data_IF_127403944166
#
_entry.id   IF_127403944166
#
_cell.length_a   1.000
_cell.length_b   1.000
_cell.length_c   1.000
_cell.angle_alpha   90.00
_cell.angle_beta   90.00
_cell.angle_gamma   90.00
#
_symmetry.space_group_name_H-M   'P 1'
#
loop_
_entity.id
_entity.type
_entity.pdbx_description
1 polymer ?
#
# COMPACT_ATOMS: atom_id res chain seq x y z
N UNK A 1 62.40 60.53 -20.16
CA UNK A 1 60.87 60.76 -20.69
C UNK A 1 59.80 60.16 -19.72
N UNK A 2 59.10 60.61 -19.39
CA UNK A 2 58.16 60.61 -18.49
C UNK A 2 58.29 60.27 -16.57
N UNK A 3 58.51 60.50 -15.90
CA UNK A 3 57.47 61.77 -15.75
C UNK A 3 56.33 61.14 -13.99
N UNK A 4 56.62 61.43 -12.84
CA UNK A 4 56.02 61.44 -11.55
C UNK A 4 54.39 60.70 -11.97
N UNK A 5 54.03 60.66 -10.46
CA UNK A 5 53.52 61.61 -9.79
C UNK A 5 52.73 60.02 -8.32
N UNK A 6 52.83 61.08 -7.12
CA UNK A 6 52.38 60.44 -6.00
C UNK A 6 51.21 60.66 -5.69
N UNK A 7 50.34 59.46 -4.52
CA UNK A 7 49.84 60.24 -3.29
C UNK A 7 48.05 60.49 -2.93
N UNK A 8 47.71 59.73 -2.27
CA UNK A 8 46.59 59.99 -1.02
C UNK A 8 45.51 59.69 -1.79
N UNK A 9 43.70 59.68 -1.04
CA UNK A 9 43.50 58.59 0.15
C UNK A 9 42.11 58.71 0.14
N UNK A 10 41.92 57.73 1.54
CA UNK A 10 40.56 57.55 2.07
C UNK A 10 39.30 57.10 1.14
N UNK A 11 39.06 56.03 2.09
CA UNK A 11 37.73 55.71 2.73
C UNK A 11 37.62 54.28 2.52
N UNK A 12 37.94 53.49 4.08
CA UNK A 12 37.32 53.25 5.27
C UNK A 12 35.78 52.71 4.54
N UNK A 13 35.39 52.10 5.28
CA UNK A 13 34.11 51.25 6.07
C UNK A 13 33.78 50.15 4.70
N UNK A 14 33.52 48.89 5.00
CA UNK A 14 32.64 48.02 5.54
C UNK A 14 32.85 46.78 5.64
N UNK A 15 33.78 46.61 6.93
CA UNK A 15 34.29 45.52 7.66
C UNK A 15 32.87 45.37 8.84
N UNK A 16 31.67 44.70 7.71
CA UNK A 16 30.69 43.92 8.83
C UNK A 16 30.39 42.83 7.53
N UNK A 17 31.07 42.06 8.30
CA UNK A 17 30.50 40.79 8.01
C UNK A 17 29.29 40.20 9.27
N UNK A 18 28.26 40.32 9.23
CA UNK A 18 27.19 40.10 10.14
C UNK A 18 27.06 38.75 9.27
N UNK A 19 27.19 37.52 10.07
CA UNK A 19 26.92 36.82 9.85
C UNK A 19 25.66 36.95 10.54
N UNK A 20 24.51 37.72 9.01
CA UNK A 20 22.71 38.07 8.93
C UNK A 20 22.58 36.57 9.67
N UNK A 21 22.07 36.12 10.73
CA UNK A 21 21.21 35.60 11.56
C UNK A 21 19.83 35.81 10.39
N UNK A 22 19.50 35.25 9.36
CA UNK A 22 18.26 34.96 8.90
C UNK A 22 17.04 34.74 9.45
N UNK A 23 16.65 35.84 10.80
CA UNK A 23 15.58 35.80 11.49
C UNK A 23 14.84 36.81 10.64
N UNK A 24 14.33 35.99 9.42
CA UNK A 24 12.96 36.58 8.69
C UNK A 24 11.96 35.33 8.23
N UNK A 25 12.57 34.35 8.56
CA UNK A 25 11.14 33.31 7.76
C UNK A 25 10.52 32.36 9.26
N UNK A 26 10.12 33.35 9.99
CA UNK A 26 9.86 32.89 10.96
C UNK A 26 8.21 32.97 11.08
N UNK A 27 7.80 33.07 10.00
CA UNK A 27 6.02 32.65 9.20
C UNK A 27 5.68 31.32 9.44
N UNK A 28 4.35 31.31 9.82
CA UNK A 28 4.15 29.84 9.64
C UNK A 28 4.43 29.68 7.88
N UNK A 29 5.20 28.35 7.32
CA UNK A 29 5.01 27.62 6.29
C UNK A 29 3.95 27.54 6.04
N UNK A 30 3.42 27.78 4.76
CA UNK A 30 1.81 27.35 4.23
C UNK A 30 2.16 25.70 3.55
N UNK A 31 0.89 25.47 3.71
CA UNK A 31 1.11 24.00 3.11
C UNK A 31 0.98 23.99 1.71
N UNK A 32 1.39 23.13 1.12
CA UNK A 32 1.49 22.68 -0.63
C UNK A 32 0.22 22.09 -0.84
N UNK A 33 -0.87 21.43 0.16
CA UNK A 33 -2.21 20.95 -0.03
C UNK A 33 -2.90 21.01 1.28
N UNK A 34 -4.07 21.89 1.72
CA UNK A 34 -4.91 21.24 2.61
C UNK A 34 -6.35 20.39 2.17
N UNK A 35 -6.28 19.48 2.70
CA UNK A 35 -7.58 18.60 2.76
C UNK A 35 -8.42 18.75 3.37
N UNK A 36 -10.03 18.59 2.48
CA UNK A 36 -10.89 19.07 3.80
C UNK A 36 -11.71 17.55 4.31
N UNK A 37 -11.75 17.10 5.07
CA UNK A 37 -12.11 15.88 5.63
C UNK A 37 -13.26 15.91 6.02
N UNK A 38 -14.75 15.67 5.47
CA UNK A 38 -15.97 15.26 6.18
C UNK A 38 -16.29 13.95 6.37
N UNK A 39 -16.92 13.35 7.63
CA UNK A 39 -17.15 12.00 8.32
C UNK A 39 -18.49 11.97 7.86
N UNK A 40 -19.39 10.39 7.22
CA UNK A 40 -20.60 10.85 6.83
C UNK A 40 -20.97 9.15 7.57
N UNK A 41 -22.02 9.29 7.74
CA UNK A 41 -22.86 8.17 8.45
C UNK A 41 -22.99 8.15 9.82
N UNK A 42 -23.26 6.88 10.49
CA UNK A 42 -23.96 6.96 11.76
C UNK A 42 -22.72 6.84 12.52
N UNK A 43 -22.28 7.63 13.05
CA UNK A 43 -20.94 7.99 14.12
C UNK A 43 -21.34 7.20 15.58
N UNK A 44 -22.39 7.17 16.47
CA UNK A 44 -22.41 5.74 17.54
C UNK A 44 -22.66 4.50 16.71
N UNK A 45 -22.32 4.34 15.53
CA UNK A 45 -21.92 2.90 15.13
C UNK A 45 -20.53 2.24 15.53
N UNK A 46 -19.48 3.18 15.12
CA UNK A 46 -18.36 3.10 15.77
C UNK A 46 -17.69 3.86 17.09
N UNK A 47 -18.87 4.01 17.56
CA UNK A 47 -18.37 4.09 19.21
C UNK A 47 -18.41 2.52 20.04
N UNK A 48 -17.24 2.19 20.06
CA UNK A 48 -16.98 1.15 20.79
C UNK A 48 -17.81 0.85 22.52
N UNK A 49 -18.47 0.33 22.72
CA UNK A 49 -19.18 -0.20 23.91
C UNK A 49 -17.72 -0.27 25.45
N UNK A 50 -17.44 0.47 25.95
CA UNK A 50 -15.91 0.38 26.71
C UNK A 50 -15.44 1.67 27.24
N UNK A 51 -14.39 1.53 28.22
CA UNK A 51 -13.66 2.69 28.97
C UNK A 51 -13.33 3.55 28.01
N UNK A 52 -13.94 4.21 27.51
CA UNK A 52 -13.11 5.21 27.16
C UNK A 52 -13.83 5.79 25.09
N UNK A 53 -14.34 7.03 25.32
CA UNK A 53 -15.13 7.01 23.57
C UNK A 53 -13.52 7.16 22.87
N UNK A 54 -13.52 6.89 21.56
CA UNK A 54 -12.80 6.76 20.38
C UNK A 54 -11.80 7.87 20.28
N UNK A 55 -10.80 7.30 20.24
CA UNK A 55 -9.78 8.64 19.95
C UNK A 55 -9.83 8.97 18.07
N UNK A 56 -10.90 9.89 17.52
CA UNK A 56 -11.13 9.34 16.24
C UNK A 56 -10.53 10.51 15.92
N UNK A 57 -9.31 10.13 14.89
CA UNK A 57 -8.44 10.52 13.83
C UNK A 57 -8.46 10.72 12.23
N UNK A 58 -8.54 11.89 11.31
CA UNK A 58 -8.11 11.06 10.04
C UNK A 58 -7.02 11.56 9.56
N UNK A 59 -6.44 10.68 8.69
CA UNK A 59 -4.95 10.09 8.25
C UNK A 59 -4.86 10.33 6.83
N UNK A 60 -4.12 11.27 6.12
CA UNK A 60 -3.72 10.88 4.27
C UNK A 60 -2.61 9.59 4.37
N UNK A 61 -2.84 8.85 3.63
CA UNK A 61 -2.00 7.36 3.85
C UNK A 61 -1.39 6.82 2.33
N UNK A 62 -0.45 7.11 1.87
CA UNK A 62 0.14 6.91 0.68
C UNK A 62 0.18 5.31 0.11
N UNK A 63 -0.10 5.04 -1.02
CA UNK A 63 -0.33 3.68 -1.56
C UNK A 63 0.61 3.14 -2.24
N UNK A 64 1.58 2.03 -1.57
CA UNK A 64 2.22 0.90 -2.79
C UNK A 64 2.20 1.15 -3.80
N UNK A 65 2.65 0.91 -4.80
CA UNK A 65 2.61 0.18 -6.00
C UNK A 65 1.41 -1.17 -6.19
N UNK A 66 0.70 -1.17 -6.38
CA UNK A 66 -0.15 -2.33 -6.70
C UNK A 66 0.44 -3.35 -7.66
N UNK A 67 0.63 -4.56 -6.85
CA UNK A 67 1.61 -5.77 -7.18
C UNK A 67 0.63 -6.84 -6.44
N UNK A 68 -0.93 -7.46 -7.20
CA UNK A 68 -1.54 -8.50 -6.57
C UNK A 68 -0.62 -9.65 -6.32
N UNK A 69 -1.06 -10.50 -5.49
CA UNK A 69 -0.61 -11.86 -5.16
C UNK A 69 -1.43 -12.94 -6.52
N UNK A 70 -0.61 -13.04 -7.26
CA UNK A 70 -1.05 -13.98 -8.68
C UNK A 70 -2.02 -15.19 -8.64
N UNK A 71 -1.71 -15.80 -7.15
CA UNK A 71 -3.15 -16.47 -6.47
C UNK A 71 -4.07 -16.19 -5.83
N UNK A 72 -4.21 -14.68 -5.70
CA UNK A 72 -5.24 -14.57 -5.33
C UNK A 72 -6.44 -13.67 -6.52
N UNK A 73 -5.66 -13.87 -7.76
CA UNK A 73 -6.17 -13.21 -8.51
C UNK A 73 -6.93 -14.09 -9.85
N UNK A 74 -6.31 -15.11 -9.61
CA UNK A 74 -7.45 -16.34 -10.75
C UNK A 74 -8.30 -17.12 -9.76
N UNK A 75 -9.37 -17.91 -10.83
CA UNK A 75 -9.65 -18.71 -9.86
C UNK A 75 -9.42 -19.96 -8.77
N UNK A 76 -9.53 -20.53 -7.90
CA UNK A 76 -9.44 -21.66 -7.57
C UNK A 76 -9.56 -22.63 -8.16
N UNK A 77 -8.91 -23.67 -8.30
CA UNK A 77 -8.79 -25.02 -9.03
C UNK A 77 -9.03 -25.98 -8.10
N UNK A 78 -9.43 -25.62 -6.59
CA UNK A 78 -10.15 -26.88 -5.73
C UNK A 78 -10.87 -26.07 -4.36
N UNK A 79 -12.00 -26.38 -3.99
CA UNK A 79 -12.35 -25.92 -2.63
C UNK A 79 -10.81 -25.94 -1.29
N UNK A 80 -10.06 -26.49 -0.92
CA UNK A 80 -9.21 -26.20 -0.51
C UNK A 80 -8.20 -25.17 -0.50
N UNK A 81 -8.43 -25.06 -2.03
CA UNK A 81 -7.44 -23.58 -2.64
C UNK A 81 -8.31 -22.68 -2.18
N UNK A 82 -9.84 -22.68 -2.67
CA UNK A 82 -10.20 -21.48 -2.19
C UNK A 82 -10.39 -20.85 -0.86
N UNK A 83 -10.51 -22.11 0.17
CA UNK A 83 -10.45 -21.42 1.21
C UNK A 83 -9.12 -20.97 2.01
N UNK A 84 -8.31 -21.63 1.69
CA UNK A 84 -6.76 -20.87 1.87
C UNK A 84 -6.68 -19.59 1.18
N UNK A 85 -7.21 -19.43 0.29
CA UNK A 85 -7.34 -18.12 -0.91
C UNK A 85 -8.03 -16.86 0.09
N UNK A 86 -9.36 -17.72 0.53
CA UNK A 86 -10.02 -17.13 1.42
C UNK A 86 -9.72 -16.42 2.80
N UNK A 87 -8.54 -16.96 3.24
CA UNK A 87 -8.00 -17.20 4.96
C UNK A 87 -6.92 -15.86 4.72
N UNK A 88 -6.02 -16.30 3.47
CA UNK A 88 -4.78 -15.58 3.29
C UNK A 88 -4.78 -14.26 2.41
N UNK A 89 -5.76 -14.58 1.41
CA UNK A 89 -5.58 -13.24 0.07
C UNK A 89 -6.29 -11.98 0.63
N UNK A 90 -5.87 -10.71 0.57
CA UNK A 90 -5.99 -9.36 0.56
C UNK A 90 -6.70 -9.42 -0.61
N UNK A 91 -7.81 -8.15 -0.57
CA UNK A 91 -8.65 -7.83 -1.89
C UNK A 91 -7.53 -7.60 -2.63
N UNK A 92 -7.64 -8.53 -3.85
CA UNK A 92 -6.65 -8.17 -4.96
C UNK A 92 -7.08 -7.03 -5.85
N UNK A 93 -7.75 -6.33 -5.67
CA UNK A 93 -8.49 -4.89 -6.06
C UNK A 93 -7.77 -3.79 -4.67
N UNK A 94 -7.88 -4.20 -4.05
CA UNK A 94 -7.79 -3.23 -2.61
C UNK A 94 -6.25 -2.11 -2.63
N UNK A 95 -6.46 -1.50 -1.99
CA UNK A 95 -5.72 -0.39 -1.89
C UNK A 95 -4.57 -0.90 -0.53
N UNK A 96 -3.59 -0.17 -1.15
CA UNK A 96 -1.92 -1.15 -0.59
C UNK A 96 -1.78 -0.04 0.23
N UNK A 97 -1.75 0.36 1.74
CA UNK A 97 -0.98 0.84 2.52
C UNK A 97 0.51 0.88 2.14
N UNK A 98 1.31 1.95 2.34
CA UNK A 98 2.66 2.26 2.82
C UNK A 98 3.32 2.68 3.78
N UNK A 99 2.17 4.27 3.69
CA UNK A 99 3.08 5.43 4.56
C UNK A 99 1.90 6.17 5.30
N UNK A 100 1.88 6.94 6.36
CA UNK A 100 1.27 7.43 6.40
C UNK A 100 1.72 9.17 6.55
N UNK A 101 1.13 9.83 5.87
CA UNK A 101 2.12 11.18 5.82
C UNK A 101 1.34 12.36 6.86
N UNK A 102 0.11 12.54 7.24
CA UNK A 102 -0.34 13.51 8.02
C UNK A 102 -1.29 12.85 8.48
N UNK A 103 -2.04 13.08 9.64
CA UNK A 103 -3.09 13.20 10.71
C UNK A 103 -3.21 14.23 11.45
N UNK A 104 -4.73 14.74 11.42
CA UNK A 104 -5.22 15.49 12.51
C UNK A 104 -6.34 14.99 13.40
N UNK A 105 -6.75 15.37 14.65
CA UNK A 105 -7.60 14.97 15.36
C UNK A 105 -9.15 15.18 14.47
N UNK A 106 -10.19 14.57 14.70
CA UNK A 106 -11.28 14.58 13.72
C UNK A 106 -12.06 15.55 15.25
N UNK A 107 -12.59 16.70 14.71
CA UNK A 107 -13.94 18.39 15.44
C UNK A 107 -14.72 16.84 16.17
N UNK A 108 -15.62 16.99 16.77
CA UNK A 108 -17.41 17.21 17.44
C UNK A 108 -18.07 16.54 16.30
N UNK A 109 -18.01 17.36 15.22
CA UNK A 109 -18.94 17.58 13.86
C UNK A 109 -17.96 16.46 12.75
N UNK A 110 -17.71 15.63 12.98
CA UNK A 110 -16.88 15.04 12.02
C UNK A 110 -16.25 15.75 11.03
N UNK A 111 -15.41 16.79 11.44
CA UNK A 111 -14.13 17.47 10.52
C UNK A 111 -13.27 17.72 10.77
N UNK A 112 -12.57 17.57 9.61
CA UNK A 112 -10.86 18.29 10.18
C UNK A 112 -10.22 18.70 8.75
N UNK A 113 -9.09 19.07 9.05
CA UNK A 113 -8.04 19.75 7.96
C UNK A 113 -6.58 18.59 8.01
N UNK A 114 -6.55 18.46 6.83
CA UNK A 114 -4.86 17.65 6.62
C UNK A 114 -4.03 18.74 5.60
N UNK A 115 -2.99 19.14 6.83
CA UNK A 115 -2.17 19.99 6.29
C UNK A 115 -0.58 19.16 5.67
N UNK A 116 -0.46 18.70 4.18
CA UNK A 116 0.26 19.02 3.41
C UNK A 116 1.51 19.29 3.31
N UNK A 117 2.83 19.33 3.83
CA UNK A 117 3.63 19.84 3.94
C UNK A 117 4.83 19.64 3.04
N UNK A 118 4.93 18.45 2.55
CA UNK A 118 6.10 17.09 1.88
C UNK A 118 5.14 17.05 0.72
N UNK A 119 5.96 16.77 -0.49
CA UNK A 119 5.77 15.85 -1.76
C UNK A 119 5.50 14.40 -0.94
N UNK A 120 4.77 13.62 -1.93
CA UNK A 120 4.95 12.09 -1.75
C UNK A 120 6.61 11.76 -1.77
N UNK A 121 6.62 10.65 -1.41
CA UNK A 121 8.30 10.09 -1.15
C UNK A 121 8.47 9.84 -2.40
N UNK A 122 9.63 9.34 -3.06
CA UNK A 122 10.01 8.50 -4.45
C UNK A 122 9.93 7.05 -4.78
N UNK A 123 9.54 6.42 -3.39
CA UNK A 123 8.93 5.15 -3.08
C UNK A 123 7.82 5.20 -3.35
N UNK A 124 6.85 5.84 -2.97
CA UNK A 124 5.36 5.66 -3.40
C UNK A 124 5.01 6.23 -4.83
N UNK A 125 6.00 6.55 -5.02
CA UNK A 125 5.53 7.65 -6.65
C UNK A 125 5.95 6.23 -7.96
N UNK A 126 4.88 5.85 -9.28
CA UNK A 126 5.16 5.27 -9.89
C UNK A 126 5.59 5.87 -11.17
N UNK A 127 6.25 5.67 -12.33
CA UNK A 127 6.58 6.80 -13.18
C UNK A 127 8.26 6.30 -13.58
N UNK A 128 8.41 7.63 -14.71
CA UNK A 128 9.62 8.16 -15.22
C UNK A 128 10.14 9.15 -14.14
N UNK A 129 11.71 9.42 -13.95
CA UNK A 129 12.22 10.43 -13.51
C UNK A 129 11.22 11.95 -13.96
N UNK A 130 10.94 11.70 -15.02
CA UNK A 130 9.70 13.33 -15.13
C UNK A 130 8.54 13.18 -15.05
N UNK A 131 7.87 12.55 -15.14
CA UNK A 131 6.71 11.69 -14.99
C UNK A 131 6.15 10.85 -14.11
N UNK A 132 5.54 11.25 -13.22
CA UNK A 132 5.24 10.28 -11.84
C UNK A 132 3.91 10.43 -11.05
N UNK A 133 3.53 9.34 -9.98
CA UNK A 133 2.10 9.71 -10.18
C UNK A 133 1.98 8.57 -8.77
N UNK A 134 1.71 9.49 -7.27
CA UNK A 134 1.20 9.04 -6.44
C UNK A 134 -0.01 9.25 -5.77
N UNK A 135 -0.92 8.03 -5.10
CA UNK A 135 -1.97 7.63 -4.63
C UNK A 135 -2.13 7.85 -3.34
N UNK A 136 -3.13 8.12 -2.73
CA UNK A 136 -3.43 8.00 -1.46
C UNK A 136 -4.82 7.88 -1.20
N UNK A 137 -5.23 7.23 0.09
CA UNK A 137 -6.41 6.58 0.87
C UNK A 137 -6.63 8.05 1.74
N UNK A 138 -7.83 8.76 1.91
CA UNK A 138 -7.76 9.35 3.58
C UNK A 138 -8.69 8.48 4.47
N UNK A 139 -8.28 8.49 5.51
CA UNK A 139 -8.80 7.26 6.36
C UNK A 139 -8.96 8.05 7.96
N UNK A 140 -10.46 7.32 8.28
CA UNK A 140 -10.28 7.84 10.01
C UNK A 140 -10.43 6.53 10.58
N UNK A 141 -9.50 6.55 11.88
CA UNK A 141 -9.07 5.67 12.81
C UNK A 141 -9.49 5.82 14.17
N UNK A 142 -9.60 4.65 14.92
CA UNK A 142 -9.30 4.92 16.46
C UNK A 142 -7.94 4.97 17.11
N UNK A 143 -7.59 5.68 17.22
CA UNK A 143 -6.12 5.64 18.12
C UNK A 143 -5.95 5.00 19.20
N UNK A 144 -5.76 4.12 19.43
CA UNK A 144 -5.41 2.88 20.64
C UNK A 144 -5.14 2.83 21.69
N UNK A 145 -3.55 3.16 21.19
CA UNK A 145 -2.09 3.60 21.26
C UNK A 145 -1.78 4.83 21.62
N UNK A 146 -2.61 5.70 21.36
CA UNK A 146 -2.87 6.95 22.08
C UNK A 146 -1.37 8.31 21.26
N UNK A 147 -0.65 7.47 20.57
CA UNK A 147 0.13 7.84 20.12
C UNK A 147 0.06 9.23 18.83
N UNK A 148 -1.19 9.40 18.16
CA UNK A 148 -1.66 10.39 17.67
C UNK A 148 -0.96 10.27 16.14
N UNK A 149 -1.05 9.00 15.72
CA UNK A 149 -0.80 8.71 13.67
C UNK A 149 -1.03 7.28 13.62
N UNK A 150 -1.19 7.03 12.61
CA UNK A 150 -2.45 6.07 12.54
C UNK A 150 -0.83 4.80 12.46
N UNK A 151 -0.71 3.38 12.88
CA UNK A 151 -0.01 2.78 13.17
C UNK A 151 -0.28 1.68 12.03
N UNK A 152 0.85 1.11 10.93
CA UNK A 152 0.11 -0.33 10.04
C UNK A 152 0.76 -1.40 10.79
N UNK A 153 0.15 -2.06 10.62
CA UNK A 153 0.07 -3.47 10.97
C UNK A 153 1.07 -4.14 10.14
N UNK A 154 1.65 -5.86 10.57
CA UNK A 154 2.26 -6.29 9.17
C UNK A 154 1.79 -7.64 9.35
N UNK A 155 1.49 -8.47 8.30
CA UNK A 155 1.48 -9.80 8.47
C UNK A 155 2.40 -10.59 8.72
N UNK A 156 1.82 -11.31 9.75
CA UNK A 156 2.74 -12.38 11.26
C UNK A 156 3.43 -13.36 10.14
N UNK A 157 4.74 -14.07 10.23
CA UNK A 157 5.82 -14.38 9.75
C UNK A 157 5.84 -15.95 10.29
N UNK A 158 5.59 -16.85 9.35
CA UNK A 158 5.91 -17.97 9.69
C UNK A 158 7.57 -17.85 9.94
N UNK A 159 8.05 -18.35 11.05
CA UNK A 159 9.74 -18.22 11.60
C UNK A 159 10.38 -19.23 10.32
N UNK A 160 11.76 -19.09 9.67
CA UNK A 160 12.24 -19.39 9.05
C UNK A 160 13.70 -19.23 9.04
N UNK A 161 14.92 -19.74 8.99
CA UNK A 161 15.96 -19.99 9.14
C UNK A 161 16.86 -18.46 8.94
N UNK A 162 16.42 -17.71 8.05
CA UNK A 162 17.10 -16.54 8.09
C UNK A 162 16.28 -15.33 8.13
N UNK A 163 15.17 -15.27 9.12
CA UNK A 163 14.34 -14.20 9.36
C UNK A 163 14.19 -13.82 10.64
N UNK A 164 14.89 -14.34 11.75
CA UNK A 164 14.74 -14.12 12.92
C UNK A 164 13.49 -14.56 13.62
N UNK A 165 13.13 -14.63 15.06
CA UNK A 165 11.81 -15.15 15.89
C UNK A 165 10.69 -14.47 14.72
N UNK A 166 9.53 -14.90 14.92
CA UNK A 166 8.11 -14.33 14.74
C UNK A 166 8.00 -12.82 15.71
N UNK A 167 7.62 -12.26 14.98
CA UNK A 167 7.09 -10.29 15.14
C UNK A 167 5.95 -10.77 15.98
N UNK A 168 5.72 -11.14 17.14
CA UNK A 168 4.75 -10.83 18.38
C UNK A 168 4.30 -9.50 18.70
N UNK A 169 3.97 -8.77 17.46
CA UNK A 169 3.14 -7.33 17.79
C UNK A 169 1.80 -7.63 18.57
N UNK A 170 1.90 -7.08 20.00
CA UNK A 170 0.56 -7.35 20.10
C UNK A 170 -0.52 -6.53 19.70
N UNK A 171 -1.65 -7.35 19.42
CA UNK A 171 -2.81 -6.89 18.31
C UNK A 171 -3.80 -6.30 19.38
N UNK A 172 -3.72 -6.66 20.23
CA UNK A 172 -4.78 -5.73 21.42
C UNK A 172 -4.60 -4.13 21.23
N UNK A 173 -3.61 -3.54 20.30
CA UNK A 173 -2.47 -2.25 20.79
C UNK A 173 -3.11 -1.54 19.44
N UNK A 174 -3.47 -2.27 18.39
CA UNK A 174 -3.28 -1.45 16.98
C UNK A 174 -4.36 -0.91 16.77
N UNK A 175 -3.78 0.79 16.17
CA UNK A 175 -5.32 1.61 15.67
C UNK A 175 -6.22 0.38 14.77
N UNK A 176 -7.61 1.10 14.45
CA UNK A 176 -8.74 0.74 14.10
C UNK A 176 -9.62 1.60 13.15
N UNK A 177 -9.41 1.12 11.60
CA UNK A 177 -9.76 2.32 10.47
C UNK A 177 -11.16 1.68 10.81
N UNK A 178 -12.10 2.90 10.61
CA UNK A 178 -13.22 3.06 10.96
C UNK A 178 -13.96 3.82 9.37
N UNK A 179 -13.49 4.47 8.75
CA UNK A 179 -14.05 5.05 7.43
C UNK A 179 -12.36 5.21 6.24
N UNK A 180 -13.01 5.52 5.34
CA UNK A 180 -11.68 5.25 4.23
C UNK A 180 -12.32 5.90 2.55
N UNK A 181 -11.67 7.02 1.89
CA UNK A 181 -11.91 7.51 0.64
C UNK A 181 -11.99 6.35 -0.68
N UNK A 182 -10.85 5.59 -0.41
CA UNK A 182 -10.38 4.62 -1.37
C UNK A 182 -10.07 3.10 0.03
N UNK A 183 -10.91 1.91 -0.92
CA UNK A 183 -10.84 0.74 -0.37
C UNK A 183 -10.33 -0.35 -1.09
N UNK A 184 -11.00 0.22 -2.41
CA UNK A 184 -10.99 -1.24 -3.85
C UNK A 184 -11.31 -0.58 -4.98
N UNK A 185 -10.67 -0.77 -5.84
CA UNK A 185 -10.74 0.09 -7.31
C UNK A 185 -12.06 -1.41 -8.16
N UNK A 186 -12.78 -1.97 -7.03
CA UNK A 186 -13.90 -2.53 -7.64
C UNK A 186 -15.07 -1.99 -7.44
N UNK A 187 -14.98 -0.58 -6.52
CA UNK A 187 -16.17 0.05 -5.82
C UNK A 187 -15.73 1.50 -5.84
N UNK A 188 -17.00 2.42 -5.33
CA UNK A 188 -16.97 3.72 -5.87
C UNK A 188 -15.74 4.16 -4.94
N UNK A 189 -14.45 4.82 -4.48
CA UNK A 189 -13.67 5.60 -4.72
C UNK A 189 -13.22 7.33 -5.08
N UNK A 190 -12.56 7.48 -4.13
CA UNK A 190 -12.29 8.92 -3.92
C UNK A 190 -10.31 9.24 -3.43
N UNK A 191 -9.63 9.16 -4.37
CA UNK A 191 -8.25 9.54 -3.70
C UNK A 191 -7.64 10.97 -4.08
N UNK A 192 -6.50 11.43 -3.07
CA UNK A 192 -5.74 12.00 -3.14
C UNK A 192 -4.51 11.77 -4.42
N UNK A 193 -4.44 12.23 -5.19
CA UNK A 193 -3.72 12.09 -6.17
C UNK A 193 -2.45 13.34 -6.21
N UNK A 194 -1.26 12.71 -6.80
CA UNK A 194 -0.36 13.88 -6.75
C UNK A 194 0.09 13.40 -8.52
N UNK A 195 0.50 14.64 -9.41
CA UNK A 195 1.29 14.24 -10.91
C UNK A 195 1.97 15.17 -10.80
N UNK A 196 3.17 14.53 -11.22
CA UNK A 196 4.81 15.16 -11.02
C UNK A 196 4.70 15.29 -13.05
N UNK A 197 5.06 16.09 -13.93
CA UNK A 197 5.11 16.22 -15.12
C UNK A 197 3.88 15.85 -16.14
N UNK A 198 3.74 14.84 -16.97
CA UNK A 198 2.95 14.24 -17.50
C UNK A 198 2.12 12.84 -17.14
N UNK A 199 1.23 12.83 -17.40
CA UNK A 199 0.95 10.86 -17.16
C UNK A 199 1.40 10.18 -17.99
N UNK A 200 1.82 8.68 -17.51
CA UNK A 200 2.23 7.95 -18.27
C UNK A 200 0.85 7.47 -17.76
N UNK A 201 -0.06 6.44 -18.79
CA UNK A 201 -0.88 5.83 -18.30
C UNK A 201 -0.47 4.39 -18.02
N UNK A 202 0.61 3.88 -18.81
CA UNK A 202 1.27 2.66 -18.02
C UNK A 202 1.56 2.53 -16.94
N UNK A 203 2.52 3.74 -16.07
CA UNK A 203 2.51 4.17 -14.90
C UNK A 203 1.42 3.63 -13.81
N UNK A 204 0.22 3.96 -14.25
CA UNK A 204 -0.88 3.68 -13.58
C UNK A 204 -0.88 2.62 -12.89
N UNK A 205 -0.91 2.43 -11.31
CA UNK A 205 -0.77 1.18 -10.58
C UNK A 205 -1.75 1.25 -10.02
N UNK A 206 -2.97 2.33 -10.21
CA UNK A 206 -4.61 2.24 -9.63
C UNK A 206 -4.90 2.63 -10.84
N UNK A 207 -5.38 1.75 -11.97
CA UNK A 207 -5.71 2.33 -13.35
C UNK A 207 -7.27 2.33 -13.15
N UNK A 208 -7.53 3.27 -14.18
CA UNK A 208 -8.98 3.93 -14.40
C UNK A 208 -9.20 4.13 -15.85
N UNK A 209 -9.05 3.24 -16.90
CA UNK A 209 -9.25 3.58 -18.27
C UNK A 209 -10.46 4.64 -18.45
N UNK A 210 -10.35 5.35 -19.08
CA UNK A 210 -11.39 5.86 -19.79
C UNK A 210 -12.39 7.27 -18.99
N UNK A 211 -11.12 7.19 -17.50
CA UNK A 211 -11.07 8.76 -16.94
C UNK A 211 -10.08 9.58 -17.51
N UNK A 212 -10.11 10.70 -17.23
CA UNK A 212 -9.20 12.21 -17.11
C UNK A 212 -7.59 11.61 -16.06
N UNK A 213 -6.77 12.30 -17.34
CA UNK A 213 -5.68 11.93 -16.62
C UNK A 213 -5.55 12.78 -15.18
N UNK A 214 -5.20 12.61 -13.93
CA UNK A 214 -5.15 13.70 -12.55
C UNK A 214 -4.74 14.86 -12.75
N UNK A 215 -4.68 15.98 -12.49
CA UNK A 215 -4.51 17.36 -12.67
C UNK A 215 -3.29 17.43 -12.30
N UNK A 216 -2.23 18.69 -12.89
CA UNK A 216 -0.90 18.73 -12.15
C UNK A 216 -0.60 18.87 -10.67
N UNK A 217 0.29 18.43 -9.76
CA UNK A 217 0.09 18.23 -8.60
C UNK A 217 -0.91 17.96 -7.59
N UNK A 218 -1.52 17.93 -6.55
CA UNK A 218 -2.32 17.74 -5.52
C UNK A 218 -3.84 17.49 -6.31
N UNK A 219 -4.15 16.72 -6.58
CA UNK A 219 -5.83 16.83 -6.84
C UNK A 219 -6.78 15.61 -6.01
N UNK A 220 -7.88 15.77 -6.23
CA UNK A 220 -8.92 14.45 -5.75
C UNK A 220 -9.64 14.47 -6.76
N UNK A 221 -9.44 12.73 -6.97
CA UNK A 221 -9.76 12.06 -8.16
C UNK A 221 -10.71 10.98 -7.72
N UNK A 222 -11.93 10.85 -8.48
CA UNK A 222 -12.97 9.57 -8.26
C UNK A 222 -13.43 8.75 -9.37
N UNK A 223 -13.97 7.68 -9.00
CA UNK A 223 -14.91 6.98 -9.90
C UNK A 223 -15.64 5.86 -9.36
N UNK A 224 -16.31 5.37 -10.32
CA UNK A 224 -17.29 4.30 -10.04
C UNK A 224 -16.98 2.48 -9.89
N UNK A 225 -15.30 2.08 -10.27
CA UNK A 225 -14.80 1.09 -9.97
C UNK A 225 -15.63 0.24 -10.75
N UNK A 226 -15.01 -0.89 -11.38
CA UNK A 226 -14.96 -2.33 -11.97
C UNK A 226 -15.26 -3.22 -11.21
N UNK A 227 -15.18 -4.31 -12.25
CA UNK A 227 -15.80 -5.50 -11.80
C UNK A 227 -14.37 -6.22 -11.86
N UNK A 228 -14.30 -7.18 -10.61
CA UNK A 228 -13.20 -8.10 -11.15
C UNK A 228 -13.29 -9.17 -12.24
N UNK A 229 -14.15 -9.00 -12.57
CA UNK A 229 -14.45 -10.51 -14.36
C UNK A 229 -13.66 -9.17 -15.24
N UNK A 230 -14.08 -7.93 -15.36
CA UNK A 230 -14.01 -7.05 -16.12
C UNK A 230 -12.21 -6.60 -16.00
N UNK A 231 -11.42 -6.40 -14.89
CA UNK A 231 -10.34 -6.52 -14.55
C UNK A 231 -9.03 -7.34 -15.26
N UNK A 232 -9.68 -8.76 -14.72
CA UNK A 232 -8.97 -10.43 -15.39
C UNK A 232 -8.83 -10.13 -16.83
N UNK A 233 -10.23 -9.73 -17.59
CA UNK A 233 -10.58 -10.03 -18.76
C UNK A 233 -9.54 -8.76 -19.52
N UNK A 234 -9.20 -7.68 -19.17
CA UNK A 234 -8.54 -6.34 -19.28
C UNK A 234 -7.11 -6.74 -19.28
N UNK A 235 -6.59 -7.42 -18.39
CA UNK A 235 -5.26 -7.92 -18.04
C UNK A 235 -4.99 -8.70 -19.16
N UNK A 236 -5.60 -9.81 -19.36
CA UNK A 236 -5.70 -10.63 -20.45
C UNK A 236 -5.48 -10.41 -21.93
N UNK A 237 -6.13 -9.29 -22.09
CA UNK A 237 -5.52 -8.46 -23.27
C UNK A 237 -4.32 -7.25 -23.10
N UNK A 238 -3.78 -7.29 -21.98
CA UNK A 238 -2.97 -6.24 -21.83
C UNK A 238 -3.48 -4.91 -21.62
N UNK A 239 -4.98 -4.86 -21.14
CA UNK A 239 -5.49 -3.46 -21.27
C UNK A 239 -5.51 -3.39 -19.74
N UNK A 240 -6.23 -2.01 -19.79
CA UNK A 240 -6.68 -1.63 -18.10
C UNK A 240 -8.20 -2.14 -18.05
N UNK A 241 -8.83 -1.93 -17.06
CA UNK A 241 -10.26 -2.38 -17.43
C UNK A 241 -10.89 -0.96 -17.38
N UNK A 242 -12.18 -0.91 -17.72
CA UNK A 242 -12.95 0.42 -18.52
C UNK A 242 -13.34 0.94 -16.62
N UNK A 243 -13.33 2.65 -17.12
CA UNK A 243 -14.34 2.64 -16.18
C UNK A 243 -15.68 3.66 -16.80
N UNK A 244 -16.49 3.58 -16.30
CA UNK A 244 -17.46 4.98 -16.71
C UNK A 244 -17.58 5.97 -17.01
N UNK A 245 -16.92 7.03 -17.88
CA UNK A 245 -16.39 8.04 -17.91
C UNK A 245 -17.40 9.36 -16.93
N UNK A 246 -18.78 8.90 -17.27
CA UNK A 246 -19.79 9.63 -16.42
C UNK A 246 -19.43 9.59 -14.64
N UNK A 247 -19.10 8.55 -14.13
CA UNK A 247 -18.51 8.73 -12.93
C UNK A 247 -17.11 8.72 -12.51
N UNK A 248 -16.91 9.10 -13.57
CA UNK A 248 -15.63 9.95 -12.86
C UNK A 248 -15.51 11.55 -12.67
N UNK A 249 -14.95 11.87 -12.09
CA UNK A 249 -14.57 13.45 -11.48
C UNK A 249 -12.94 13.36 -10.99
N UNK A 250 -13.13 14.77 -11.13
CA UNK A 250 -11.79 15.43 -11.04
C UNK A 250 -11.90 16.79 -10.28
N UNK A 251 -10.99 17.37 -9.22
CA UNK A 251 -11.42 18.39 -8.26
C UNK A 251 -10.31 18.62 -7.76
N UNK A 252 -10.20 20.20 -8.03
CA UNK A 252 -9.08 20.56 -6.40
C UNK A 252 -8.81 20.42 -5.33
N UNK A 253 -8.32 20.25 -4.48
CA UNK A 253 -8.17 19.98 -2.80
C UNK A 253 -8.78 20.73 -1.53
N UNK A 254 -9.58 21.75 -2.74
CA UNK A 254 -10.10 23.01 -1.96
C UNK A 254 -11.47 21.93 -1.83
N UNK A 255 -12.16 21.19 -2.36
CA UNK A 255 -13.46 20.29 -2.46
C UNK A 255 -12.87 19.53 -0.67
N UNK A 256 -14.20 19.03 0.04
CA UNK A 256 -14.24 18.18 0.67
C UNK A 256 -14.25 16.71 0.34
N UNK A 257 -13.74 16.05 0.85
CA UNK A 257 -13.68 14.26 0.70
C UNK A 257 -14.68 13.81 1.87
N UNK A 258 -15.46 13.90 1.44
CA UNK A 258 -16.78 12.40 2.46
C UNK A 258 -16.44 11.10 2.50
N UNK A 259 -15.69 11.09 3.55
CA UNK A 259 -15.35 9.26 4.20
C UNK A 259 -16.96 9.08 4.33
N UNK A 260 -17.63 7.88 4.32
CA UNK A 260 -18.49 7.12 5.20
C UNK A 260 -18.23 5.93 6.22
N UNK A 261 -18.82 5.75 7.30
CA UNK A 261 -18.16 4.88 8.38
C UNK A 261 -18.48 3.44 7.93
N UNK A 262 -17.60 2.59 7.96
CA UNK A 262 -18.17 1.32 7.60
C UNK A 262 -17.87 0.24 8.76
N UNK A 263 -18.33 -1.15 8.58
CA UNK A 263 -17.94 -2.08 9.47
C UNK A 263 -15.87 -2.57 9.81
N UNK A 264 -15.94 -2.18 10.99
CA UNK A 264 -13.97 -2.23 10.94
C UNK A 264 -13.77 -3.74 9.69
N UNK A 265 -14.54 -4.96 9.98
CA UNK A 265 -14.33 -6.01 9.58
C UNK A 265 -13.71 -5.77 7.59
N UNK A 266 -14.65 -4.49 7.42
CA UNK A 266 -14.30 -4.07 5.73
C UNK A 266 -13.23 -3.69 5.42
N UNK A 267 -12.52 -3.19 6.38
CA UNK A 267 -11.38 -1.58 6.82
C UNK A 267 -10.25 -2.73 7.35
N UNK A 268 -10.29 -3.01 7.85
CA UNK A 268 -8.98 -3.91 8.71
C UNK A 268 -7.26 -4.29 7.93
N UNK A 269 -7.65 -4.04 6.96
CA UNK A 269 -6.29 -4.39 5.63
C UNK A 269 -5.88 -3.11 5.38
N UNK A 270 -6.19 -2.02 5.67
CA UNK A 270 -6.04 -0.62 5.62
C UNK A 270 -5.30 -0.12 6.78
N UNK A 271 -5.03 -0.50 8.05
CA UNK A 271 -4.16 -0.96 8.60
C UNK A 271 -3.29 -1.71 8.64
N UNK A 272 -3.19 -2.04 7.53
CA UNK A 272 -1.97 -3.21 7.15
C UNK A 272 -1.02 -2.76 5.91
N UNK A 273 0.57 -2.84 6.39
CA UNK A 273 1.62 -2.69 5.80
C UNK A 273 1.86 -3.65 4.94
N UNK A 274 1.72 -3.67 3.75
CA UNK A 274 2.07 -4.47 2.77
C UNK A 274 3.88 -4.46 2.44
N UNK A 275 4.73 -5.89 2.87
CA UNK A 275 5.80 -5.60 2.74
C UNK A 275 6.49 -5.42 1.08
N UNK A 276 6.85 -3.99 1.11
CA UNK A 276 7.19 -3.58 -0.16
C UNK A 276 8.86 -3.88 -0.75
N UNK A 277 9.24 -4.10 0.37
CA UNK A 277 11.09 -4.46 0.19
C UNK A 277 11.53 -5.41 -0.45
N UNK A 278 10.55 -6.36 -0.88
CA UNK A 278 11.61 -7.15 -1.45
C UNK A 278 10.07 -8.37 -2.52
N UNK A 279 9.17 -8.06 -1.99
CA UNK A 279 7.96 -8.12 -3.38
C UNK A 279 6.65 -8.37 -2.30
N UNK A 280 5.46 -8.41 -2.97
CA UNK A 280 3.97 -8.75 -1.92
C UNK A 280 3.89 -10.32 -1.71
N UNK A 281 4.49 -10.84 -3.26
CA UNK A 281 4.68 -12.28 -3.25
C UNK A 281 6.14 -13.16 -2.35
N UNK A 282 6.35 -14.09 -1.71
CA UNK A 282 7.25 -15.08 -1.22
C UNK A 282 7.49 -16.14 -1.53
N UNK A 283 8.02 -16.51 -2.12
CA UNK A 283 8.25 -17.78 -2.34
C UNK A 283 9.51 -17.95 -1.88
N UNK A 284 8.81 -19.43 -0.71
CA UNK A 284 10.27 -20.03 0.14
C UNK A 284 10.41 -21.70 -0.43
N UNK A 285 11.93 -21.99 -0.25
CA UNK A 285 11.89 -23.03 0.22
C UNK A 285 11.68 -23.57 1.36
N UNK A 286 11.09 -24.96 1.16
CA UNK A 286 10.52 -25.77 2.73
C UNK A 286 11.79 -26.22 3.55
N UNK A 287 11.13 -25.53 4.95
CA UNK A 287 11.55 -25.95 6.01
C UNK A 287 12.00 -27.57 6.23
N UNK A 288 13.35 -27.39 7.13
CA UNK A 288 13.93 -29.12 7.08
C UNK A 288 12.46 -29.79 7.96
N UNK A 289 11.90 -28.92 8.84
CA UNK A 289 10.69 -29.44 10.01
C UNK A 289 9.54 -28.88 9.48
N UNK A 290 8.30 -29.12 9.45
CA UNK A 290 7.19 -28.52 8.92
C UNK A 290 6.79 -27.13 10.01
N UNK A 291 6.02 -26.42 9.23
CA UNK A 291 6.33 -25.44 9.72
C UNK A 291 4.82 -25.39 10.29
N UNK A 292 4.81 -24.53 11.59
CA UNK A 292 3.36 -24.15 12.17
C UNK A 292 2.20 -23.98 11.63
N UNK A 293 1.28 -24.92 11.17
CA UNK A 293 0.19 -24.95 10.47
C UNK A 293 -1.16 -24.50 11.72
N UNK A 294 -1.23 -24.71 12.97
CA UNK A 294 -2.04 -24.66 13.61
C UNK A 294 -2.53 -22.91 13.65
N UNK A 295 -4.26 -23.30 13.44
CA UNK A 295 -4.99 -21.88 13.51
C UNK A 295 -4.77 -21.68 12.02
N UNK A 296 -3.86 -22.21 11.04
CA UNK A 296 -3.61 -21.42 9.75
C UNK A 296 -4.75 -22.81 8.79
N UNK A 297 -5.29 -22.11 7.55
CA UNK A 297 -5.56 -22.41 6.64
C UNK A 297 -4.09 -23.47 5.50
N UNK A 298 -4.34 -24.39 4.66
CA UNK A 298 -3.37 -24.57 3.85
C UNK A 298 -3.76 -25.27 2.67
N UNK A 299 -3.37 -25.29 1.29
CA UNK A 299 -3.92 -25.99 0.46
C UNK A 299 -2.64 -26.20 -0.56
N UNK A 300 -2.80 -27.24 -1.62
CA UNK A 300 -1.60 -26.99 -2.56
C UNK A 300 -2.22 -26.80 -3.65
N UNK A 301 -1.93 -25.87 -4.48
CA UNK A 301 -2.18 -24.85 -5.37
C UNK A 301 -0.81 -24.90 -6.23
N UNK A 302 -1.64 -24.99 -7.71
CA UNK A 302 -0.75 -24.59 -8.74
C UNK A 302 0.39 -23.15 -8.64
N UNK A 303 1.19 -23.34 -8.98
CA UNK A 303 2.10 -22.06 -9.26
C UNK A 303 1.47 -21.45 -10.50
N UNK A 304 1.04 -19.99 -9.97
CA UNK A 304 0.45 -19.04 -10.89
C UNK A 304 1.54 -19.02 -12.72
N UNK A 305 0.92 -19.39 -13.86
CA UNK A 305 1.54 -19.12 -14.85
C UNK A 305 0.83 -18.38 -15.81
N UNK A 306 1.27 -17.01 -16.38
CA UNK A 306 1.13 -16.42 -16.91
C UNK A 306 1.21 -16.50 -18.40
N UNK A 307 1.46 -17.51 -19.18
CA UNK A 307 1.41 -17.61 -20.47
C UNK A 307 3.21 -18.26 -20.56
N UNK A 308 3.37 -18.32 -19.77
CA UNK A 308 5.20 -18.65 -19.50
C UNK A 308 5.36 -20.09 -19.96
N UNK A 309 4.72 -21.14 -19.75
CA UNK A 309 5.08 -22.28 -20.40
C UNK A 309 5.14 -22.63 -18.91
N UNK A 310 6.90 -21.67 -17.89
CA UNK A 310 7.50 -22.22 -17.15
C UNK A 310 7.02 -22.76 -16.03
N UNK A 311 5.47 -22.63 -15.21
CA UNK A 311 5.03 -23.28 -14.50
C UNK A 311 4.26 -24.24 -14.41
N UNK A 312 4.80 -25.25 -15.78
CA UNK A 312 3.34 -26.17 -15.99
C UNK A 312 3.84 -27.16 -15.17
N UNK A 313 2.65 -28.44 -14.17
CA UNK A 313 3.17 -29.22 -12.84
C UNK A 313 3.79 -28.84 -11.86
N UNK A 314 3.89 -27.21 -11.80
CA UNK A 314 4.79 -26.76 -10.70
C UNK A 314 3.65 -26.61 -9.25
N UNK A 315 3.62 -27.14 -8.51
CA UNK A 315 2.90 -27.13 -7.06
C UNK A 315 3.28 -26.66 -6.11
N UNK A 316 2.78 -25.20 -5.30
CA UNK A 316 3.03 -24.77 -4.05
C UNK A 316 2.63 -25.36 -3.18
N UNK A 317 3.04 -25.27 -1.74
CA UNK A 317 2.21 -25.14 -0.99
C UNK A 317 1.32 -23.41 -0.04
N UNK A 318 0.49 -23.36 -0.82
CA UNK A 318 0.04 -21.89 -0.30
C UNK A 318 -0.63 -21.98 1.58
N UNK A 319 -0.13 -21.41 2.83
CA UNK A 319 -0.32 -21.61 3.78
C UNK A 319 -0.70 -20.01 4.21
N UNK A 320 -1.71 -20.04 4.76
CA UNK A 320 -2.46 -18.26 5.09
C UNK A 320 -1.88 -17.89 6.40
N UNK A 321 -2.12 -16.61 6.67
CA UNK A 321 -1.54 -16.10 8.13
C UNK A 321 -2.86 -17.21 9.21
N UNK A 322 -2.81 -16.40 10.74
CA UNK A 322 -3.14 -17.35 11.66
C UNK A 322 -4.29 -16.18 11.75
N UNK A 323 -5.46 -16.83 12.07
CA UNK A 323 -6.99 -16.64 12.25
C UNK A 323 -7.07 -15.51 13.01
N UNK A 324 -6.39 -14.98 14.34
CA UNK A 324 -6.00 -14.07 14.82
C UNK A 324 -4.77 -13.04 14.51
N UNK A 325 -4.61 -13.25 13.21
CA UNK A 325 -3.70 -11.91 12.73
C UNK A 325 -4.37 -11.10 12.24
N UNK A 326 -4.04 -9.69 12.86
CA UNK A 326 -4.70 -8.54 12.25
C UNK A 326 -4.82 -7.92 10.79
N UNK A 327 -3.56 -8.51 9.82
CA UNK A 327 -3.65 -8.32 8.70
C UNK A 327 -2.93 -9.89 8.16
N UNK A 328 -4.03 -10.25 6.59
CA UNK A 328 -4.19 -11.67 6.38
C UNK A 328 -2.62 -11.39 5.27
N UNK A 329 -2.50 -12.75 4.88
CA UNK A 329 -1.21 -12.84 4.33
C UNK A 329 -1.08 -14.58 3.79
N UNK A 330 -0.32 -14.24 2.62
CA UNK A 330 0.09 -15.75 2.26
C UNK A 330 1.78 -15.98 2.47
N UNK A 331 2.02 -17.47 2.98
CA UNK A 331 3.27 -17.46 2.65
C UNK A 331 3.13 -18.80 1.77
N UNK A 332 4.29 -18.88 0.29
CA UNK A 332 3.83 -19.78 -0.51
C UNK A 332 5.21 -20.62 -0.44
N UNK A 333 5.20 -22.03 -0.21
CA UNK A 333 6.47 -22.82 -0.21
C UNK A 333 6.39 -23.51 -1.57
N UNK A 334 7.89 -23.97 -2.14
CA UNK A 334 7.58 -24.05 -3.54
C UNK A 334 8.76 -24.87 -3.13
N UNK A 335 8.94 -26.58 -4.24
CA UNK A 335 10.08 -27.27 -4.24
C UNK A 335 11.31 -26.50 -4.91
N UNK A 336 11.18 -25.77 -5.69
CA UNK A 336 12.74 -25.08 -6.51
C UNK A 336 11.96 -23.69 -6.70
N UNK A 337 12.95 -22.41 -6.78
CA UNK A 337 12.76 -21.24 -7.04
C UNK A 337 13.85 -20.30 -6.55
N UNK A 338 13.59 -19.05 -6.36
CA UNK A 338 14.22 -17.77 -5.81
C UNK A 338 13.35 -17.26 -5.36
N UNK A 339 13.67 -16.23 -3.64
CA UNK A 339 13.02 -15.45 -3.25
C UNK A 339 11.34 -14.73 -3.84
N UNK A 340 11.66 -14.52 -4.77
CA UNK A 340 10.53 -13.48 -5.56
C UNK A 340 9.97 -13.94 -6.39
N UNK A 341 10.29 -15.40 -7.51
CA UNK A 341 9.99 -16.18 -8.78
C UNK A 341 10.58 -17.33 -8.30
N UNK A 342 9.32 -18.00 -8.05
CA UNK A 342 9.66 -19.64 -8.33
C UNK A 342 9.86 -20.19 -9.42
N UNK A 343 9.96 -19.37 -10.89
CA UNK A 343 10.08 -19.70 -11.86
C UNK A 343 11.44 -18.84 -12.34
N UNK A 344 12.31 -18.72 -12.12
CA UNK A 344 13.03 -17.67 -12.01
C UNK A 344 14.19 -19.13 -12.67
N UNK A 345 15.07 -18.52 -13.65
CA UNK A 345 15.93 -19.55 -15.00
C UNK A 345 17.00 -20.03 -13.57
N UNK A 346 17.97 -19.67 -13.06
CA UNK A 346 18.72 -20.02 -11.89
C UNK A 346 18.38 -20.21 -10.39
N UNK A 347 17.85 -21.36 -10.06
CA UNK A 347 17.30 -21.39 -9.03
C UNK A 347 17.74 -21.21 -7.65
N UNK A 348 17.61 -20.70 -6.94
CA UNK A 348 18.04 -20.68 -5.28
C UNK A 348 18.50 -22.13 -4.75
N UNK A 349 17.59 -22.52 -4.68
CA UNK A 349 17.05 -23.90 -4.35
C UNK A 349 15.91 -25.13 -5.15
N UNK A 350 16.41 -26.16 -5.30
CA UNK A 350 16.06 -27.11 -6.12
C UNK A 350 15.65 -28.52 -5.08
N UNK A 351 14.79 -28.65 -4.88
CA UNK A 351 14.68 -30.21 -3.72
C UNK A 351 13.42 -30.64 -4.28
N UNK A 352 13.08 -30.87 -5.47
CA UNK A 352 12.25 -31.57 -6.12
C UNK A 352 12.78 -33.12 -6.05
N UNK A 353 13.73 -33.17 -6.20
CA UNK A 353 13.97 -34.74 -6.29
C UNK A 353 14.39 -35.05 -4.78
N UNK A 354 14.12 -34.76 -3.65
CA UNK A 354 14.13 -35.12 -2.14
C UNK A 354 13.32 -33.52 -1.72
N UNK A 355 12.08 -33.88 -1.32
CA UNK A 355 11.51 -33.33 -0.88
C UNK A 355 11.60 -33.82 0.84
N UNK A 356 10.91 -32.69 1.86
CA UNK A 356 11.22 -32.77 2.94
C UNK A 356 10.45 -33.88 3.36
N UNK A 357 10.23 -34.93 4.37
CA UNK A 357 9.20 -35.75 4.07
C UNK A 357 7.53 -35.44 4.72
N UNK A 358 7.42 -34.59 5.53
CA UNK A 358 6.51 -33.42 5.21
C UNK A 358 5.58 -33.20 4.48
N UNK A 359 6.18 -33.24 3.40
CA UNK A 359 5.92 -32.60 1.91
C UNK A 359 4.34 -33.09 1.82
N UNK A 360 3.17 -32.26 1.24
CA UNK A 360 2.26 -32.44 1.63
C UNK A 360 1.66 -32.80 0.16
N UNK A 361 1.85 -31.78 -0.89
CA UNK A 361 1.87 -31.28 -1.94
C UNK A 361 2.42 -32.61 -3.24
N UNK A 362 1.53 -32.94 -4.22
CA UNK A 362 2.43 -33.90 -5.32
C UNK A 362 3.07 -33.58 -5.53
N UNK A 363 4.23 -34.29 -6.21
CA UNK A 363 5.52 -34.07 -6.54
C UNK A 363 5.77 -34.85 -7.88
N UNK A 364 5.55 -33.81 -9.12
CA UNK A 364 5.63 -34.21 -10.35
C UNK A 364 6.87 -34.79 -10.75
N UNK A 365 7.01 -35.84 -11.05
CA UNK A 365 8.59 -36.27 -11.49
C UNK A 365 9.36 -35.08 -12.68
N UNK A 366 10.36 -34.84 -12.38
CA UNK A 366 10.72 -33.96 -13.64
C UNK A 366 10.36 -34.54 -15.19
N UNK A 367 9.53 -33.88 -15.91
CA UNK A 367 9.44 -34.32 -17.69
C UNK A 367 10.86 -34.35 -18.29
#
# INVERSE_FOLDING_TARGET
MATVIARWALAASLAAAGCGDVSGFGGAVPPLATIRVQTAGDFASVQVPGAGAPKLRAALMWGAQWLPEPLCILPPDSADVAKALAAGCRDPFGFVPDRVAVNAPLAADGTTELDLFDLPAADVMVGSVTSRVAYASIVVYDDRDGNGTLTLGRPNRLGGRDMGPPQDGDVSTLDRVYAASFVTMTAPDTRLAFREGSFDRAAAFYPRAGCGDPLPSFSIVSAGGFSAADAVAAQLRGELPEEDPASCREQSTDAAVTVAFRSPAQLHELACQERVTDSSIRYREPPADPPDVTNRTSACAKVPDFGSGKASGMIQLAVSGRSDDSCVGLTHYVLRGCRNDALCELPAWDITATPPSWWPCPVQAPQ
#
